data_IF_374980919115
#
_entry.id   IF_374980919115
#
_cell.length_a   1.000
_cell.length_b   1.000
_cell.length_c   1.000
_cell.angle_alpha   90.00
_cell.angle_beta   90.00
_cell.angle_gamma   90.00
#
_symmetry.space_group_name_H-M   'P 1'
#
loop_
_entity.id
_entity.type
_entity.pdbx_description
1 polymer ?
#
# COMPACT_ATOMS: atom_id res chain seq x y z
N UNK A 1 -7.80 -11.19 -10.00
CA UNK A 1 -6.66 -10.49 -9.39
C UNK A 1 -6.07 -10.25 -7.64
N UNK A 2 -5.44 -10.24 -7.54
CA UNK A 2 -4.89 -10.59 -5.98
C UNK A 2 -4.38 -9.33 -5.62
N UNK A 3 -4.86 -8.26 -4.62
CA UNK A 3 -4.29 -7.04 -3.93
C UNK A 3 -3.34 -7.69 -3.19
N UNK A 4 -1.88 -6.91 -3.43
CA UNK A 4 -0.65 -7.60 -2.23
C UNK A 4 -0.91 -6.17 -1.11
N UNK A 5 -0.96 -5.85 0.14
CA UNK A 5 -0.72 -4.83 0.82
C UNK A 5 0.35 -5.19 1.73
N UNK A 6 1.14 -3.91 2.11
CA UNK A 6 2.23 -3.81 3.41
C UNK A 6 2.03 -2.49 4.35
N UNK A 7 2.39 -2.61 5.81
CA UNK A 7 2.75 -1.19 6.19
C UNK A 7 4.06 -0.53 5.78
N UNK A 8 4.14 0.67 6.14
CA UNK A 8 5.43 1.43 5.74
C UNK A 8 5.65 2.23 7.12
N UNK A 9 6.31 2.68 7.13
CA UNK A 9 6.55 3.91 7.72
C UNK A 9 7.67 5.01 6.85
N UNK A 10 7.75 6.30 7.03
CA UNK A 10 8.84 7.09 6.51
C UNK A 10 8.84 8.44 7.23
N UNK A 11 9.90 9.01 6.87
CA UNK A 11 10.26 10.44 7.37
C UNK A 11 9.84 11.38 5.99
N UNK A 12 9.49 12.43 6.73
CA UNK A 12 9.07 13.93 6.25
C UNK A 12 10.09 14.84 6.03
N UNK A 13 10.93 15.01 5.37
CA UNK A 13 12.41 15.79 5.37
C UNK A 13 12.01 17.05 5.89
N UNK A 14 11.26 17.79 5.93
CA UNK A 14 10.96 19.31 5.84
C UNK A 14 10.15 19.59 7.43
N UNK A 15 9.40 18.29 7.70
CA UNK A 15 8.78 18.38 8.71
C UNK A 15 9.66 17.82 10.34
N UNK A 16 8.84 18.90 11.83
CA UNK A 16 9.87 18.70 13.05
C UNK A 16 9.28 17.23 13.57
N UNK A 17 9.66 16.39 14.56
CA UNK A 17 8.95 15.38 15.34
C UNK A 17 8.04 15.97 16.26
N UNK A 18 6.99 15.80 17.07
CA UNK A 18 6.63 14.48 16.61
C UNK A 18 6.09 14.37 15.04
N UNK A 19 5.85 15.47 14.41
CA UNK A 19 5.17 15.51 13.31
C UNK A 19 5.45 14.88 12.18
N UNK A 20 7.09 14.36 11.75
CA UNK A 20 7.74 13.98 10.59
C UNK A 20 7.71 12.61 10.28
N UNK A 21 6.61 11.78 11.00
CA UNK A 21 6.95 10.66 10.53
C UNK A 21 5.68 10.20 9.78
N UNK A 22 5.20 9.71 8.63
CA UNK A 22 3.98 9.51 7.66
C UNK A 22 4.22 7.94 7.97
N UNK A 23 2.76 7.05 8.28
CA UNK A 23 2.26 5.69 8.51
C UNK A 23 1.28 5.59 7.46
N UNK A 24 2.09 4.76 6.50
CA UNK A 24 0.93 4.39 5.02
C UNK A 24 1.03 2.85 5.12
N UNK A 25 -0.34 2.49 4.71
CA UNK A 25 -0.60 1.09 4.47
C UNK A 25 -0.79 1.28 2.26
N UNK A 26 0.26 0.78 1.79
CA UNK A 26 0.38 -0.12 -0.04
C UNK A 26 -0.61 -0.68 -0.25
N UNK A 27 -1.27 -0.61 -1.16
CA UNK A 27 -2.09 -1.65 -1.95
C UNK A 27 -1.49 -1.65 -3.39
N UNK A 28 -1.44 -3.01 -4.17
CA UNK A 28 -1.10 -2.63 -5.26
C UNK A 28 -1.15 -4.74 -5.95
N UNK A 29 -0.84 -4.15 -7.18
CA UNK A 29 -1.53 -5.76 -7.54
C UNK A 29 -0.50 -6.64 -7.39
N UNK A 30 -1.11 -7.90 -7.02
CA UNK A 30 -0.71 -8.68 -6.44
C UNK A 30 -0.45 -9.83 -7.56
N UNK A 31 0.73 -10.72 -7.37
CA UNK A 31 0.81 -12.53 -8.04
C UNK A 31 1.10 -13.05 -6.83
N UNK A 32 0.41 -14.00 -6.92
CA UNK A 32 0.61 -15.28 -6.22
C UNK A 32 1.09 -16.29 -6.76
N UNK A 33 2.69 -16.45 -5.75
CA UNK A 33 3.80 -16.82 -6.58
C UNK A 33 3.87 -18.44 -5.92
N UNK A 34 2.82 -18.88 -4.96
CA UNK A 34 3.04 -19.89 -3.76
C UNK A 34 4.38 -20.17 -2.79
N UNK A 35 5.02 -18.74 -3.02
CA UNK A 35 6.80 -18.90 -2.90
C UNK A 35 6.16 -19.30 -0.95
N UNK A 36 7.52 -20.06 -0.29
CA UNK A 36 7.89 -20.21 1.15
C UNK A 36 7.51 -18.48 1.52
N UNK A 37 8.15 -17.51 1.10
CA UNK A 37 8.18 -16.14 1.95
C UNK A 37 6.34 -15.95 1.66
N UNK A 38 5.51 -16.31 0.66
CA UNK A 38 3.94 -15.58 0.76
C UNK A 38 3.63 -16.71 1.60
N UNK A 39 3.87 -18.02 1.61
CA UNK A 39 3.02 -18.98 2.89
C UNK A 39 3.19 -18.73 4.40
N UNK A 40 4.83 -18.13 4.52
CA UNK A 40 5.15 -17.94 6.24
C UNK A 40 5.24 -16.53 6.77
N UNK A 41 5.28 -15.87 5.50
CA UNK A 41 4.91 -13.98 5.80
C UNK A 41 4.06 -13.36 5.36
N UNK A 42 3.18 -14.07 4.63
CA UNK A 42 2.14 -13.13 3.86
C UNK A 42 2.32 -12.15 2.71
N UNK A 43 4.05 -11.88 2.22
CA UNK A 43 4.31 -11.16 1.43
C UNK A 43 4.28 -11.41 -0.03
N UNK A 44 2.77 -11.07 -0.42
CA UNK A 44 2.41 -11.12 -2.27
C UNK A 44 3.19 -10.08 -2.91
N UNK A 45 4.10 -10.79 -4.30
CA UNK A 45 5.18 -10.03 -5.02
C UNK A 45 4.15 -9.21 -5.64
N UNK A 46 4.50 -8.03 -6.47
CA UNK A 46 3.91 -7.57 -7.20
C UNK A 46 3.95 -8.04 -8.43
N UNK A 47 2.62 -7.81 -9.21
CA UNK A 47 2.60 -8.14 -10.97
C UNK A 47 3.05 -7.41 -11.42
N UNK A 48 4.47 -7.89 -11.71
CA UNK A 48 5.17 -7.02 -12.66
C UNK A 48 4.65 -6.91 -14.27
N UNK A 49 4.25 -7.84 -14.81
CA UNK A 49 3.34 -7.55 -15.72
C UNK A 49 2.16 -6.22 -16.24
N UNK A 50 1.61 -5.75 -14.91
CA UNK A 50 1.22 -4.49 -15.12
C UNK A 50 1.70 -3.62 -15.20
N UNK A 51 3.23 -3.38 -14.63
CA UNK A 51 4.06 -2.14 -14.50
C UNK A 51 4.21 -1.58 -15.64
N UNK A 52 4.24 -0.23 -15.91
CA UNK A 52 4.34 0.79 -14.38
C UNK A 52 2.85 1.21 -13.97
N UNK A 53 3.15 1.15 -12.96
CA UNK A 53 1.58 1.38 -11.83
C UNK A 53 1.50 2.82 -11.64
N UNK A 54 0.61 3.22 -12.09
CA UNK A 54 0.27 4.59 -11.33
C UNK A 54 0.23 5.09 -10.17
N UNK A 55 0.35 5.91 -9.66
CA UNK A 55 0.23 5.98 -7.66
C UNK A 55 -0.33 7.18 -7.53
N UNK A 56 -0.90 6.32 -6.51
CA UNK A 56 -2.13 7.08 -6.07
C UNK A 56 -2.19 7.07 -4.58
N UNK A 57 -1.76 8.54 -4.16
CA UNK A 57 -1.62 9.06 -2.60
C UNK A 57 -3.32 9.37 -2.13
N UNK A 58 -3.64 9.01 -1.22
CA UNK A 58 -5.20 9.03 -0.24
C UNK A 58 -4.43 9.74 1.09
N UNK A 59 -4.56 10.79 1.31
CA UNK A 59 -4.67 11.50 2.99
C UNK A 59 -5.88 11.60 2.95
N UNK A 60 -6.32 10.70 4.47
CA UNK A 60 -7.77 11.10 5.13
C UNK A 60 -7.73 12.43 5.68
N UNK A 61 -8.95 12.85 6.24
CA UNK A 61 -9.66 13.59 6.16
C UNK A 61 -9.34 14.07 7.84
N UNK A 62 -9.87 14.89 8.64
CA UNK A 62 -9.52 15.31 10.12
C UNK A 62 -9.82 14.26 10.59
N UNK A 63 -9.11 13.65 11.93
CA UNK A 63 -10.15 12.93 12.75
C UNK A 63 -10.75 11.78 11.69
N UNK A 64 -10.02 11.25 10.62
CA UNK A 64 -10.50 10.26 9.85
C UNK A 64 -9.49 9.20 9.94
N UNK A 65 -9.70 7.79 10.31
CA UNK A 65 -8.93 6.85 9.98
C UNK A 65 -8.19 6.44 8.45
N UNK A 66 -7.30 6.32 8.12
CA UNK A 66 -7.13 5.59 6.44
C UNK A 66 -7.35 4.92 6.32
N UNK A 67 -7.97 3.72 6.67
CA UNK A 67 -8.58 2.49 6.62
C UNK A 67 -9.90 2.78 6.25
N UNK A 68 -10.70 3.93 6.08
CA UNK A 68 -11.87 3.92 5.43
C UNK A 68 -11.71 4.53 4.21
N UNK A 69 -10.53 4.53 3.90
CA UNK A 69 -10.25 4.79 1.90
C UNK A 69 -9.85 3.37 1.27
N UNK A 70 -9.62 2.16 2.38
CA UNK A 70 -9.16 1.09 2.08
C UNK A 70 -10.11 0.38 0.77
N UNK A 71 -11.01 0.57 0.88
CA UNK A 71 -11.89 -0.10 -0.38
C UNK A 71 -11.41 0.64 -1.66
N UNK A 72 -11.22 2.09 -1.74
CA UNK A 72 -10.66 2.53 -3.20
C UNK A 72 -9.59 2.45 -3.46
N UNK A 73 -9.03 2.25 -2.56
CA UNK A 73 -7.50 2.19 -2.71
C UNK A 73 -7.51 0.53 -3.17
N UNK A 74 -8.67 -0.49 -2.71
CA UNK A 74 -8.13 -1.85 -3.28
C UNK A 74 -9.08 -1.23 -4.55
N UNK A 75 -9.86 -1.15 -4.76
CA UNK A 75 -10.43 -0.73 -6.49
C UNK A 75 -9.59 0.07 -7.11
N UNK A 76 -8.89 0.65 -6.79
CA UNK A 76 -8.03 1.54 -7.27
C UNK A 76 -6.50 0.36 -8.39
N UNK A 77 -6.08 0.14 -7.00
CA UNK A 77 -5.17 -1.16 -7.13
C UNK A 77 -5.79 -2.13 -8.10
N UNK A 78 -7.19 -3.02 -7.97
CA UNK A 78 -7.45 -3.66 -8.95
C UNK A 78 -7.86 -3.41 -10.68
N UNK A 79 -7.42 -1.77 -10.74
CA UNK A 79 -7.36 -1.44 -12.30
C UNK A 79 -5.93 -1.12 -12.84
N UNK A 80 -5.09 -1.62 -12.28
CA UNK A 80 -3.50 -1.04 -12.32
C UNK A 80 -3.68 0.81 -12.28
#
# INVERSE_FOLDING_TARGET
MNIGAFYRATKVENAQPPYDTINLKVFYPGKMSGSEQQKNQGIVPADRQQAPFPVVILFNGVNCNPELYKWLAIKLSERG
#
